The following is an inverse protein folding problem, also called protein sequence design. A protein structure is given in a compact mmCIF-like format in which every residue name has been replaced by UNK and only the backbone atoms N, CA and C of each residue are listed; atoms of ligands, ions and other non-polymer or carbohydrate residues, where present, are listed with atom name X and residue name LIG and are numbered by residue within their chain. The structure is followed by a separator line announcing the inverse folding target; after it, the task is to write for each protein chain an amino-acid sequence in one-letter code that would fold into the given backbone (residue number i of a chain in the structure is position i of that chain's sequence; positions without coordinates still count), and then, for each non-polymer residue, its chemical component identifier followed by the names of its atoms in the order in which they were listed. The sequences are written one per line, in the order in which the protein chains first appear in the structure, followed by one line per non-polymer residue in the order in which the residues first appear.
data_IF_632886734628
#
_entry.id   IF_632886734628
#
_cell.length_a   1.000
_cell.length_b   1.000
_cell.length_c   1.000
_cell.angle_alpha   90.00
_cell.angle_beta   90.00
_cell.angle_gamma   90.00
#
_symmetry.space_group_name_H-M   'P 1'
#
loop_
_entity.id
_entity.type
_entity.pdbx_description
1 polymer ?
#
# COMPACT_ATOMS: atom_id res chain seq x y z
N UNK A 1 5.88 5.51 -10.21
CA UNK A 1 5.17 5.68 -11.88
C UNK A 1 6.04 6.05 -12.41
N UNK A 2 6.79 5.60 -13.10
CA UNK A 2 8.00 6.25 -14.19
C UNK A 2 7.43 5.18 -15.67
N UNK A 3 6.75 4.74 -16.09
CA UNK A 3 6.08 4.95 -17.29
C UNK A 3 5.39 6.18 -18.03
N UNK A 4 5.02 5.76 -18.76
CA UNK A 4 4.67 6.99 -20.08
C UNK A 4 3.35 6.53 -21.04
N UNK A 5 2.60 7.37 -20.70
CA UNK A 5 1.15 6.69 -21.32
C UNK A 5 1.41 6.89 -22.82
N UNK A 6 1.25 6.17 -23.63
CA UNK A 6 1.02 6.37 -24.83
C UNK A 6 0.23 7.25 -26.17
N UNK A 7 0.10 8.42 -26.46
CA UNK A 7 -0.46 9.23 -27.07
C UNK A 7 -1.71 8.74 -27.67
N UNK A 8 -1.08 7.56 -28.47
CA UNK A 8 -2.38 6.97 -29.58
C UNK A 8 -3.59 5.95 -29.23
N UNK A 9 -3.11 5.80 -28.04
CA UNK A 9 -3.97 4.36 -27.41
C UNK A 9 -5.29 5.28 -26.84
N UNK A 10 -5.89 4.55 -27.29
CA UNK A 10 -7.73 4.98 -26.86
C UNK A 10 -7.92 4.16 -25.21
N UNK A 11 -8.65 4.97 -24.12
CA UNK A 11 -9.24 4.75 -23.30
C UNK A 11 -9.90 3.40 -23.38
N UNK A 12 -9.63 2.60 -22.38
CA UNK A 12 -10.22 1.31 -22.06
C UNK A 12 -11.92 1.61 -22.06
N UNK A 13 -11.87 2.12 -20.28
CA UNK A 13 -12.75 2.34 -19.65
C UNK A 13 -12.54 3.49 -19.14
N UNK A 14 -13.95 4.37 -18.69
CA UNK A 14 -13.58 5.80 -18.29
C UNK A 14 -14.46 5.68 -16.98
N UNK A 15 -14.23 6.17 -15.84
CA UNK A 15 -14.68 5.83 -14.93
C UNK A 15 -14.44 7.32 -13.87
N UNK A 16 -15.72 8.24 -13.19
CA UNK A 16 -15.85 8.79 -12.23
C UNK A 16 -14.61 9.18 -11.48
N UNK A 17 -14.30 8.15 -10.46
CA UNK A 17 -13.55 8.68 -9.58
C UNK A 17 -12.32 7.19 -10.08
N UNK A 18 -11.14 7.48 -9.92
CA UNK A 18 -10.13 6.27 -10.05
C UNK A 18 -9.07 6.48 -8.94
N UNK A 19 -9.26 5.45 -8.13
CA UNK A 19 -8.20 5.48 -7.21
C UNK A 19 -6.98 4.69 -6.68
N UNK A 20 -5.88 5.05 -7.12
CA UNK A 20 -4.80 4.23 -7.28
C UNK A 20 -4.14 3.99 -5.75
N UNK A 21 -4.45 3.00 -5.37
CA UNK A 21 -4.03 1.84 -3.99
C UNK A 21 -5.38 1.74 -3.46
N UNK A 22 -5.35 0.64 -2.85
CA UNK A 22 -6.01 -0.58 -2.18
C UNK A 22 -5.72 -0.14 -0.23
N UNK A 23 -5.00 0.67 0.08
CA UNK A 23 -4.46 0.62 1.29
C UNK A 23 -5.40 1.40 2.21
N UNK A 24 -5.09 1.41 3.35
CA UNK A 24 -5.98 1.95 4.52
C UNK A 24 -6.65 3.49 3.35
N UNK A 25 -6.05 4.50 3.13
CA UNK A 25 -6.22 5.37 2.65
C UNK A 25 -6.98 5.39 1.78
N UNK A 26 -6.78 4.76 0.63
CA UNK A 26 -7.48 4.66 -0.88
C UNK A 26 -9.03 4.15 -0.24
N UNK A 27 -9.14 2.80 -0.01
CA UNK A 27 -10.47 2.14 0.67
C UNK A 27 -11.67 3.02 1.54
N UNK A 28 -10.57 3.91 2.56
CA UNK A 28 -11.36 4.75 3.74
C UNK A 28 -12.43 6.20 2.69
N UNK A 29 -11.27 6.26 1.87
CA UNK A 29 -11.93 7.36 0.75
C UNK A 29 -12.77 7.34 0.26
N UNK A 30 -12.67 6.17 -0.78
CA UNK A 30 -13.75 5.10 -1.40
C UNK A 30 -15.07 4.88 -1.04
N UNK A 31 -14.57 4.35 0.29
CA UNK A 31 -15.92 3.85 0.91
C UNK A 31 -16.66 5.33 1.44
N UNK A 32 -15.92 6.69 2.30
CA UNK A 32 -16.30 7.49 2.46
C UNK A 32 -16.93 8.29 0.94
N UNK A 33 -16.65 8.71 0.28
CA UNK A 33 -17.32 8.73 -1.21
C UNK A 33 -18.62 7.92 -1.93
N UNK A 34 -18.69 6.92 -1.40
CA UNK A 34 -19.94 5.43 -1.59
C UNK A 34 -21.03 6.26 -0.33
N UNK A 35 -20.63 6.29 0.36
CA UNK A 35 -21.52 6.49 1.41
C UNK A 35 -22.08 8.07 1.24
N UNK A 36 -21.75 9.03 0.56
CA UNK A 36 -21.99 10.34 0.02
C UNK A 36 -22.78 10.04 -0.79
N UNK A 37 -23.15 9.33 -1.55
CA UNK A 37 -24.01 8.49 -2.97
C UNK A 37 -23.30 9.11 -4.27
N UNK A 38 -21.74 8.81 -3.90
CA UNK A 38 -21.11 8.33 -5.37
C UNK A 38 -20.76 7.32 -5.66
N UNK A 39 -21.20 7.62 -7.12
CA UNK A 39 -20.72 6.15 -7.63
C UNK A 39 -19.89 6.34 -8.83
N UNK A 40 -20.06 5.08 -9.46
CA UNK A 40 -18.78 4.97 -10.39
C UNK A 40 -17.09 5.27 -10.21
N UNK A 41 -16.66 4.41 -8.96
CA UNK A 41 -15.48 4.77 -8.18
C UNK A 41 -15.19 3.29 -8.13
N UNK A 42 -13.60 3.74 -8.48
CA UNK A 42 -12.77 1.89 -8.89
C UNK A 42 -11.81 1.91 -8.12
N UNK A 43 -11.18 1.43 -7.43
CA UNK A 43 -9.63 1.36 -6.96
C UNK A 43 -8.95 0.45 -7.57
N UNK A 44 -7.56 0.63 -7.67
CA UNK A 44 -6.91 0.10 -8.71
C UNK A 44 -5.51 -0.33 -6.87
N UNK A 45 -5.76 -1.84 -7.02
CA UNK A 45 -4.97 -2.15 -5.69
C UNK A 45 -4.21 -4.11 -6.37
N UNK A 46 -3.14 -3.91 -6.77
CA UNK A 46 -2.73 -4.97 -7.12
C UNK A 46 -2.18 -6.67 -6.17
N UNK A 47 -2.60 -6.26 -5.15
CA UNK A 47 -2.93 -6.92 -3.67
C UNK A 47 -3.89 -7.87 -3.73
N UNK A 48 -4.13 -8.88 -3.63
CA UNK A 48 -5.09 -9.32 -2.87
C UNK A 48 -5.81 -9.53 -1.77
N UNK A 49 -4.79 -9.02 -0.93
CA UNK A 49 -4.57 -9.63 0.80
C UNK A 49 -4.20 -7.72 1.12
N UNK A 50 -5.41 -6.96 2.16
CA UNK A 50 -5.20 -6.04 2.87
C UNK A 50 -4.30 -6.47 4.13
N UNK A 51 -3.24 -5.37 4.63
CA UNK A 51 -2.85 -5.38 5.27
C UNK A 51 -3.24 -4.10 6.16
N UNK A 52 -3.71 -4.16 7.41
CA UNK A 52 -3.81 -3.03 8.58
C UNK A 52 -2.44 -2.43 8.85
N UNK A 53 -1.81 -1.50 8.15
CA UNK A 53 -0.86 -0.76 8.72
C UNK A 53 -0.68 -0.40 10.47
N UNK A 54 -1.65 0.41 10.71
CA UNK A 54 -1.50 0.65 11.81
C UNK A 54 -1.68 -0.01 13.39
N UNK A 55 -1.64 -1.95 12.67
CA UNK A 55 -1.86 -2.52 14.21
C UNK A 55 0.30 -3.21 14.02
N UNK A 56 0.60 -3.11 12.99
CA UNK A 56 2.12 -3.12 12.66
C UNK A 56 2.65 -2.43 14.15
N UNK A 57 2.68 -2.13 15.27
CA UNK A 57 3.44 -1.53 15.83
C UNK A 57 3.32 -2.44 16.95
N UNK A 58 1.16 -3.08 17.58
CA UNK A 58 0.90 -3.75 18.55
C UNK A 58 1.15 -5.15 18.18
N UNK A 59 1.35 -5.80 16.53
CA UNK A 59 1.87 -6.67 16.44
C UNK A 59 3.75 -6.98 16.85
N UNK A 60 4.56 -5.75 16.59
CA UNK A 60 5.68 -5.57 17.15
C UNK A 60 6.08 -5.53 18.27
N UNK A 61 5.08 -5.14 19.23
CA UNK A 61 5.16 -5.12 20.64
C UNK A 61 4.29 -6.42 21.38
N UNK A 62 3.78 -7.26 20.79
CA UNK A 62 3.23 -8.27 20.87
C UNK A 62 2.08 -8.12 21.46
N UNK A 63 1.19 -7.16 21.06
CA UNK A 63 -0.12 -6.38 21.64
C UNK A 63 -1.32 -7.33 20.76
N UNK A 64 -0.93 -7.45 19.73
CA UNK A 64 -2.14 -8.00 18.64
C UNK A 64 -1.23 -9.08 17.57
N UNK A 65 -1.86 -10.59 17.19
CA UNK A 65 -1.05 -11.14 16.48
C UNK A 65 -1.61 -10.70 14.90
N UNK A 66 -0.30 -10.98 14.49
CA UNK A 66 0.03 -11.09 12.95
C UNK A 66 -1.53 -10.86 11.91
N UNK A 67 -2.40 -12.22 12.13
CA UNK A 67 -3.19 -12.26 11.79
C UNK A 67 -4.65 -11.72 11.61
N UNK A 68 -4.09 -10.81 12.80
CA UNK A 68 -5.35 -9.79 12.89
C UNK A 68 -5.49 -8.53 11.74
N UNK A 69 -4.36 -8.08 11.06
CA UNK A 69 -3.88 -7.09 10.91
C UNK A 69 -4.25 -7.71 9.35
N UNK A 70 -4.46 -8.43 8.95
CA UNK A 70 -4.70 -9.29 7.45
C UNK A 70 -6.01 -9.75 6.98
N UNK A 71 -6.54 -8.94 5.91
CA UNK A 71 -8.01 -9.43 5.32
C UNK A 71 -7.84 -9.28 3.59
N UNK A 72 -8.82 -9.97 3.09
CA UNK A 72 -9.03 -10.26 2.02
C UNK A 72 -9.28 -9.03 1.30
N UNK A 73 -8.86 -8.59 0.55
CA UNK A 73 -8.64 -7.22 -0.14
C UNK A 73 -10.60 -7.02 -0.71
N UNK A 74 -10.92 -8.09 -1.22
CA UNK A 74 -12.71 -8.16 -1.50
C UNK A 74 -13.33 -7.53 -0.32
N UNK A 75 -12.97 -8.69 0.59
CA UNK A 75 -14.27 -8.04 2.14
C UNK A 75 -13.98 -6.99 2.39
N UNK A 76 -12.69 -6.05 1.87
CA UNK A 76 -12.85 -4.94 2.72
C UNK A 76 -12.61 -3.42 2.24
N UNK A 77 -13.09 -4.18 0.28
CA UNK A 77 -13.67 -2.67 -0.47
C UNK A 77 -15.10 -2.77 -0.34
N UNK A 78 -15.63 -1.57 0.31
CA UNK A 78 -17.15 -1.11 -0.26
C UNK A 78 -18.08 -1.81 -0.78
N UNK A 79 -18.97 -1.94 -0.49
CA UNK A 79 -19.90 -2.28 -1.69
C UNK A 79 -20.71 -1.56 -2.78
N UNK A 80 -20.10 -1.39 -3.87
CA UNK A 80 -20.65 -0.61 -4.90
C UNK A 80 -19.29 0.08 -5.67
N UNK A 81 -18.04 0.09 -4.59
CA UNK A 81 -16.76 0.54 -5.56
C UNK A 81 -16.11 -1.00 -6.32
N UNK A 82 -15.89 -0.32 -7.12
CA UNK A 82 -15.51 -1.47 -8.07
C UNK A 82 -13.42 -1.59 -7.75
N UNK A 83 -13.30 -2.87 -7.32
CA UNK A 83 -11.72 -2.98 -7.55
C UNK A 83 -11.01 -4.14 -8.41
N UNK A 84 -10.27 -3.16 -9.13
CA UNK A 84 -9.65 -3.53 -10.21
C UNK A 84 -8.21 -4.23 -9.87
N UNK A 85 -7.63 -5.55 -9.81
CA UNK A 85 -6.15 -6.35 -9.14
C UNK A 85 -5.44 -6.34 -10.65
N UNK A 86 -5.01 -4.83 -10.20
CA UNK A 86 -3.75 -4.50 -11.59
C UNK A 86 -2.89 -3.60 -10.86
N UNK A 87 -1.91 -2.60 -11.46
CA UNK A 87 -0.86 -2.03 -10.86
C UNK A 87 -0.81 -0.56 -11.92
N UNK A 88 -0.94 0.43 -11.21
CA UNK A 88 -0.79 1.62 -11.76
C UNK A 88 0.68 1.92 -12.29
N UNK A 89 1.02 1.67 -13.40
CA UNK A 89 2.44 2.14 -13.93
C UNK A 89 2.79 3.49 -14.42
N UNK A 90 1.68 3.94 -15.04
CA UNK A 90 1.81 5.89 -16.01
C UNK A 90 0.41 6.62 -15.26
N UNK A 91 0.40 7.68 -15.43
CA UNK A 91 -0.39 8.51 -15.07
C UNK A 91 -0.56 10.02 -15.96
N UNK A 92 -1.36 9.86 -17.19
CA UNK A 92 -1.27 11.66 -17.45
C UNK A 92 -2.34 12.14 -17.38
N UNK A 93 -1.98 13.49 -16.22
CA UNK A 93 -2.88 14.14 -16.05
C UNK A 93 -3.44 15.04 -16.55
N UNK A 94 -3.09 15.41 -18.18
CA UNK A 94 -3.16 16.34 -19.18
C UNK A 94 -4.61 15.62 -19.92
N UNK A 95 -4.44 14.40 -20.20
CA UNK A 95 -5.32 13.73 -21.15
C UNK A 95 -6.50 13.15 -19.90
N UNK A 96 -6.55 13.39 -18.74
CA UNK A 96 -7.05 12.82 -17.49
C UNK A 96 -6.89 10.95 -17.41
N UNK A 97 -6.08 10.10 -17.69
CA UNK A 97 -6.06 8.68 -18.15
C UNK A 97 -4.84 8.45 -17.01
N UNK A 98 -4.84 7.11 -16.46
CA UNK A 98 -3.75 5.98 -16.17
C UNK A 98 -3.84 4.59 -17.08
N UNK A 99 -2.68 4.67 -16.74
CA UNK A 99 -2.19 3.44 -17.72
C UNK A 99 -1.86 1.85 -16.43
N UNK A 100 -2.55 0.74 -17.15
CA UNK A 100 -2.33 -0.45 -16.04
C UNK A 100 -0.90 -1.47 -16.39
N UNK A 101 -0.48 -2.07 -15.60
CA UNK A 101 0.42 -2.80 -16.02
C UNK A 101 0.01 -3.88 -16.95
N UNK A 102 -1.44 -4.17 -16.88
CA UNK A 102 -2.00 -5.19 -18.28
C UNK A 102 -1.63 -4.40 -19.59
N UNK A 103 -1.42 -2.82 -19.86
CA UNK A 103 -1.69 -2.22 -20.74
C UNK A 103 -2.94 -1.71 -20.95
N UNK A 104 -3.98 -1.66 -20.25
CA UNK A 104 -5.36 -0.88 -19.73
C UNK A 104 -5.03 0.47 -19.74
N UNK A 105 -5.81 0.98 -20.45
CA UNK A 105 -6.00 2.78 -20.12
C UNK A 105 -7.00 3.25 -19.30
N UNK A 106 -7.66 3.55 -18.25
CA UNK A 106 -8.70 3.94 -17.58
C UNK A 106 -8.41 5.70 -17.56
N UNK A 107 -9.62 6.09 -18.29
CA UNK A 107 -10.13 7.20 -18.27
C UNK A 107 -11.14 7.94 -16.59
N UNK A 108 -10.66 9.25 -15.94
CA UNK A 108 -10.82 9.50 -15.25
C UNK A 108 -11.92 10.80 -14.83
N UNK A 109 -12.79 11.43 -14.09
CA UNK A 109 -12.85 12.56 -13.81
C UNK A 109 -12.05 12.82 -13.10
N UNK A 110 -11.75 12.28 -11.54
CA UNK A 110 -11.27 12.45 -10.66
C UNK A 110 -10.20 11.96 -10.47
N UNK A 111 -9.36 11.68 -9.81
CA UNK A 111 -7.64 11.39 -9.48
C UNK A 111 -7.68 10.74 -8.03
N UNK A 112 -7.54 9.97 -7.43
CA UNK A 112 -7.07 9.76 -5.98
C UNK A 112 -6.21 9.02 -6.04
N UNK A 113 -4.64 9.86 -5.63
CA UNK A 113 -3.49 8.55 -5.44
C UNK A 113 -3.17 8.78 -3.75
N UNK A 114 -3.59 7.32 -3.74
CA UNK A 114 -3.03 6.92 -2.68
C UNK A 114 -2.43 5.87 -2.64
N UNK A 115 -1.08 5.83 -3.41
CA UNK A 115 -0.33 4.51 -3.64
C UNK A 115 0.77 4.13 -1.72
N UNK A 116 0.52 4.80 -1.08
CA UNK A 116 1.52 4.09 -0.31
C UNK A 116 2.36 5.20 0.27
N UNK A 117 3.88 4.35 1.30
CA UNK A 117 5.05 4.47 0.68
C UNK A 117 5.97 3.27 0.69
N UNK A 118 6.88 3.35 0.32
CA UNK A 118 7.83 2.29 -0.14
C UNK A 118 9.03 2.56 1.02
N UNK A 119 9.53 1.68 1.75
CA UNK A 119 10.82 2.24 2.36
C UNK A 119 11.98 1.68 1.69
N UNK A 120 12.98 2.96 1.68
CA UNK A 120 14.06 2.96 0.76
C UNK A 120 15.17 2.58 1.59
N UNK A 121 15.16 1.09 2.47
CA UNK A 121 16.55 0.46 3.22
C UNK A 121 18.16 0.91 2.25
N UNK A 122 17.75 1.00 1.19
CA UNK A 122 19.35 1.08 0.14
C UNK A 122 19.97 2.26 0.31
N UNK A 123 19.04 3.06 0.90
CA UNK A 123 19.63 4.90 0.76
C UNK A 123 20.81 4.58 2.02
N UNK A 124 20.36 3.53 3.35
CA UNK A 124 21.53 3.32 4.29
C UNK A 124 22.57 2.06 3.87
N UNK A 125 23.72 2.59 3.70
CA UNK A 125 24.56 1.51 3.54
C UNK A 125 24.49 0.02 4.67
N UNK A 126 24.48 -1.19 4.55
CA UNK A 126 24.08 -2.39 5.07
C UNK A 126 22.76 -2.40 5.78
N UNK A 127 22.01 -1.44 5.55
CA UNK A 127 20.53 -1.16 6.61
C UNK A 127 19.31 -2.57 5.09
N UNK A 128 19.76 -2.57 4.18
CA UNK A 128 19.01 -3.73 3.10
C UNK A 128 19.08 -4.96 3.78
N UNK A 129 20.71 -5.47 4.36
CA UNK A 129 21.48 -6.72 4.47
C UNK A 129 21.17 -7.09 6.10
N UNK A 130 21.10 -5.66 6.73
CA UNK A 130 20.45 -6.02 8.62
C UNK A 130 19.11 -6.24 8.38
N UNK A 131 18.23 -6.25 7.54
CA UNK A 131 16.69 -5.63 7.63
C UNK A 131 16.43 -7.22 7.08
N UNK A 132 17.21 -8.04 6.29
CA UNK A 132 16.79 -9.00 5.40
C UNK A 132 17.05 -10.46 6.77
N UNK A 133 18.60 -10.36 7.34
CA UNK A 133 18.99 -10.65 8.45
C UNK A 133 17.62 -11.19 9.50
N UNK A 134 17.83 -12.76 9.93
CA UNK A 134 16.51 -13.20 11.08
C UNK A 134 16.62 -12.17 11.86
N UNK A 135 17.74 -11.42 12.12
CA UNK A 135 17.43 -10.64 13.70
C UNK A 135 17.05 -9.52 13.18
N UNK A 136 16.68 -9.10 12.03
CA UNK A 136 16.43 -7.73 11.49
C UNK A 136 14.47 -7.78 11.10
N UNK A 137 14.13 -6.71 11.69
CA UNK A 137 12.79 -5.92 13.00
C UNK A 137 12.39 -4.59 12.43
N UNK A 138 11.58 -4.00 11.86
CA UNK A 138 11.07 -3.13 11.87
C UNK A 138 9.46 -3.24 12.16
N UNK A 139 8.82 -2.10 12.50
CA UNK A 139 7.74 -1.82 12.43
C UNK A 139 6.85 -1.38 10.85
N UNK A 140 7.49 -0.85 9.83
CA UNK A 140 6.90 -0.33 9.08
C UNK A 140 6.67 -1.58 7.58
N UNK A 141 7.03 -2.88 8.06
CA UNK A 141 6.92 -3.96 7.60
C UNK A 141 6.14 -4.93 7.80
N UNK A 142 5.06 -5.44 7.91
CA UNK A 142 4.04 -6.46 8.40
C UNK A 142 4.93 -7.68 8.23
N UNK A 143 5.82 -8.11 7.60
CA UNK A 143 6.98 -9.73 7.66
C UNK A 143 7.79 -9.26 9.12
N UNK A 144 8.45 -8.04 8.92
CA UNK A 144 9.14 -8.10 10.17
C UNK A 144 8.90 -7.31 11.61
N UNK A 145 7.30 -6.99 10.95
CA UNK A 145 7.26 -6.68 12.39
C UNK A 145 6.62 -7.67 13.44
N UNK A 146 5.57 -8.77 12.85
CA UNK A 146 5.61 -9.78 12.88
C UNK A 146 7.01 -10.99 13.82
N UNK A 147 8.08 -10.55 13.72
CA UNK A 147 9.39 -11.32 13.80
C UNK A 147 9.87 -10.70 15.45
N UNK A 148 9.39 -9.47 15.16
CA UNK A 148 9.64 -8.27 16.71
C UNK A 148 9.45 -8.97 18.16
N UNK A 149 8.64 -9.42 18.04
CA UNK A 149 7.78 -9.82 19.76
C UNK A 149 8.42 -10.56 19.99
N UNK A 150 9.09 -11.97 19.19
CA UNK A 150 9.02 -13.20 19.19
C UNK A 150 11.19 -13.31 19.33
N UNK A 151 11.42 -12.74 18.55
CA UNK A 151 13.15 -12.11 18.71
C UNK A 151 13.26 -11.21 19.89
N UNK A 152 12.75 -10.18 20.49
CA UNK A 152 12.69 -9.33 21.74
C UNK A 152 12.78 -10.51 22.83
N UNK A 153 11.33 -11.30 23.17
CA UNK A 153 11.00 -12.34 23.89
C UNK A 153 12.10 -13.68 24.08
N UNK A 154 12.51 -13.64 23.33
CA UNK A 154 14.10 -14.69 23.35
C UNK A 154 15.19 -14.61 23.34
N UNK A 155 15.13 -13.29 23.34
CA UNK A 155 16.93 -12.79 23.63
C UNK A 155 17.10 -12.67 24.85
N UNK A 156 18.34 -13.45 25.18
CA UNK A 156 18.90 -13.78 26.64
C UNK A 156 20.06 -12.62 26.69
N UNK A 157 21.00 -12.69 25.91
CA UNK A 157 21.89 -12.11 26.21
C UNK A 157 22.59 -11.41 24.57
N UNK A 158 22.84 -10.35 24.59
CA UNK A 158 23.27 -9.48 23.11
C UNK A 158 23.10 -7.90 23.19
N UNK A 159 23.15 -7.28 21.87
CA UNK A 159 23.03 -6.11 21.80
C UNK A 159 21.67 -5.40 21.31
N UNK A 160 20.78 -5.28 21.38
CA UNK A 160 19.83 -4.67 20.74
C UNK A 160 19.62 -2.87 19.96
N UNK A 161 19.91 -2.60 18.43
CA UNK A 161 20.29 -1.47 17.90
C UNK A 161 19.02 -1.14 17.78
N UNK A 162 18.15 0.33 18.22
CA UNK A 162 16.90 0.99 17.43
C UNK A 162 17.28 1.93 16.58
N UNK A 163 17.65 1.81 15.26
CA UNK A 163 17.85 2.71 14.46
C UNK A 163 16.46 3.81 13.91
N UNK A 164 16.09 5.11 14.06
CA UNK A 164 15.60 5.69 13.36
C UNK A 164 15.73 7.19 12.27
N UNK A 165 14.88 7.59 11.44
CA UNK A 165 15.35 8.27 11.05
C UNK A 165 15.82 9.94 11.41
N UNK A 166 16.72 10.55 10.82
CA UNK A 166 16.96 12.02 11.50
C UNK A 166 15.58 12.78 11.16
N UNK A 167 15.14 13.79 12.58
CA UNK A 167 13.65 14.46 12.47
C UNK A 167 13.88 15.02 10.95
N UNK A 168 12.70 15.20 10.37
CA UNK A 168 13.05 16.20 9.16
C UNK A 168 13.09 18.14 9.70
N UNK A 169 14.34 18.48 8.98
CA UNK A 169 14.38 19.44 9.58
C UNK A 169 13.58 20.44 9.60
#
# INVERSE_FOLDING_TARGET
LDGTVPPDQSVTRAHRIVVIGGGNAGLSVAARLRRQGVHDIVVIEPRDEHVYAPLQSHIAGGIARASEAVRPQAEVTAPGVEWIRDRVTAVDPRDSRVMLASGDLLGYEHLIVAAGIEQRWDLVPGLTEAMTAPSGISNYSYELAAKASPALRDLREGTVVFVQPPEPA
#
